data_IF_591461234864
#
_entry.id   IF_591461234864
#
_cell.length_a   1.000
_cell.length_b   1.000
_cell.length_c   1.000
_cell.angle_alpha   90.00
_cell.angle_beta   90.00
_cell.angle_gamma   90.00
#
_symmetry.space_group_name_H-M   'P 1'
#
loop_
_entity.id
_entity.type
_entity.pdbx_description
1 polymer ?
#
# COMPACT_ATOMS: atom_id res chain seq x y z
N UNK A 1 -12.08 5.18 -5.34
CA UNK A 1 -10.48 4.77 -4.98
C UNK A 1 -10.35 5.23 -4.18
N UNK A 2 -9.60 4.45 -3.35
CA UNK A 2 -9.30 4.90 -1.85
C UNK A 2 -7.36 4.87 -1.70
N UNK A 3 -6.72 5.98 -1.83
CA UNK A 3 -5.98 6.54 -0.72
C UNK A 3 -4.47 6.24 -1.53
N UNK A 4 -4.25 5.32 -1.45
CA UNK A 4 -3.06 4.44 -1.82
C UNK A 4 -1.99 5.35 -3.11
N UNK A 5 -2.88 6.21 -4.18
CA UNK A 5 -2.17 6.82 -5.13
C UNK A 5 -1.85 8.52 -4.59
N UNK A 6 -2.58 8.91 -3.80
CA UNK A 6 -1.96 10.26 -3.11
C UNK A 6 -1.27 10.25 -1.98
N UNK A 7 -1.01 9.17 -1.07
CA UNK A 7 -0.36 9.08 -0.09
C UNK A 7 1.27 8.73 -0.93
N UNK A 8 1.33 8.03 -1.78
CA UNK A 8 2.71 7.79 -2.60
C UNK A 8 2.87 9.28 -3.25
N UNK A 9 2.61 9.81 -3.41
CA UNK A 9 1.99 10.84 -4.17
C UNK A 9 2.71 12.11 -3.06
N UNK A 10 2.23 12.11 -2.02
CA UNK A 10 2.64 12.88 -0.76
C UNK A 10 4.37 12.76 -0.43
N UNK A 11 4.06 10.92 -0.62
CA UNK A 11 5.51 10.42 0.13
C UNK A 11 6.64 10.92 -0.76
N UNK A 12 6.56 11.18 -2.27
CA UNK A 12 7.52 11.72 -2.97
C UNK A 12 7.47 12.85 -3.20
N UNK A 13 6.72 14.18 -2.43
CA UNK A 13 6.88 15.16 -2.31
C UNK A 13 7.17 15.82 -0.99
N UNK A 14 7.64 14.65 -0.40
CA UNK A 14 7.55 14.80 0.81
C UNK A 14 7.39 15.36 1.77
N UNK A 15 5.71 15.29 1.81
CA UNK A 15 4.61 15.89 2.27
C UNK A 15 4.18 14.82 2.59
N UNK A 16 4.38 14.00 3.76
CA UNK A 16 3.45 13.36 4.19
C UNK A 16 4.24 12.97 5.91
N UNK A 17 3.37 12.47 6.88
CA UNK A 17 3.89 12.56 8.24
C UNK A 17 4.43 10.61 8.16
N UNK A 18 5.65 10.76 8.99
CA UNK A 18 6.48 9.54 9.18
C UNK A 18 5.67 9.22 10.74
N UNK A 19 5.63 7.54 10.68
CA UNK A 19 5.29 7.06 12.15
C UNK A 19 6.39 7.40 13.11
N UNK A 20 7.60 7.58 12.88
CA UNK A 20 8.48 8.13 14.05
C UNK A 20 8.39 9.63 14.48
N UNK A 21 7.07 10.05 13.82
CA UNK A 21 6.81 11.64 13.99
C UNK A 21 6.41 11.70 15.61
N UNK A 22 5.63 10.36 15.45
CA UNK A 22 4.82 10.16 16.91
C UNK A 22 5.55 10.12 18.42
N UNK A 23 6.89 10.16 17.83
CA UNK A 23 7.62 10.25 19.26
C UNK A 23 7.82 11.67 19.56
N UNK A 24 7.62 12.39 18.64
CA UNK A 24 8.52 14.08 18.67
C UNK A 24 6.97 14.71 18.59
N UNK A 25 5.99 14.98 19.33
CA UNK A 25 5.13 15.66 19.55
C UNK A 25 4.92 17.13 18.86
N UNK A 26 6.14 17.84 19.52
CA UNK A 26 5.74 19.57 18.84
C UNK A 26 6.61 19.37 17.49
N UNK A 27 7.40 18.54 17.02
CA UNK A 27 7.87 18.41 16.05
C UNK A 27 6.71 17.99 14.81
N UNK A 28 5.85 17.07 15.58
CA UNK A 28 4.80 16.36 14.70
C UNK A 28 3.78 17.61 14.69
N UNK A 29 3.19 18.26 15.15
CA UNK A 29 2.40 19.32 15.17
C UNK A 29 3.08 20.54 14.71
N UNK A 30 4.07 21.13 14.53
CA UNK A 30 4.73 22.02 13.24
C UNK A 30 4.66 21.20 12.22
N UNK A 31 5.02 20.26 11.70
CA UNK A 31 5.00 19.90 10.69
C UNK A 31 3.55 19.73 10.33
N UNK A 32 2.44 18.82 10.82
CA UNK A 32 1.14 18.98 10.58
C UNK A 32 0.22 20.56 10.46
N UNK A 33 0.98 21.72 10.56
CA UNK A 33 0.51 22.71 10.30
C UNK A 33 0.79 23.17 9.07
N UNK A 34 1.90 23.08 8.73
CA UNK A 34 2.33 22.83 6.92
C UNK A 34 1.11 22.31 5.90
N UNK A 35 1.47 20.79 6.78
CA UNK A 35 0.80 19.44 5.71
C UNK A 35 -0.77 19.93 5.17
N UNK A 36 -1.30 20.62 6.96
CA UNK A 36 -2.88 20.83 6.56
C UNK A 36 -3.33 22.34 5.58
N UNK A 37 -2.12 23.30 5.63
CA UNK A 37 -2.64 24.23 4.77
C UNK A 37 -2.35 23.67 3.37
N UNK A 38 -1.29 22.82 2.76
CA UNK A 38 -1.26 22.36 1.58
C UNK A 38 -2.41 21.08 1.35
N UNK A 39 -3.04 20.54 2.04
CA UNK A 39 -4.07 19.94 1.92
C UNK A 39 -5.50 20.45 1.89
N UNK A 40 -5.64 21.27 2.49
CA UNK A 40 -6.56 22.30 2.65
C UNK A 40 -6.88 23.18 1.21
N UNK A 41 -5.63 23.38 0.56
CA UNK A 41 -5.71 24.41 -0.79
C UNK A 41 -6.11 23.44 -2.05
N UNK A 42 -5.51 21.91 -1.85
CA UNK A 42 -6.49 21.31 -2.29
C UNK A 42 -7.77 20.58 -2.44
N UNK A 43 -8.33 20.04 -1.48
CA UNK A 43 -8.87 19.86 -0.86
C UNK A 43 -10.29 21.23 -1.34
N UNK A 44 -10.44 22.14 -0.92
CA UNK A 44 -11.09 23.36 -1.43
C UNK A 44 -11.11 23.84 -2.81
N UNK A 45 -9.72 24.29 -3.07
CA UNK A 45 -9.82 24.79 -4.52
C UNK A 45 -9.81 23.65 -5.40
N UNK A 46 -9.27 22.19 -5.65
CA UNK A 46 -9.39 21.45 -6.80
C UNK A 46 -10.85 20.80 -6.36
N UNK A 47 -11.13 20.25 -5.10
CA UNK A 47 -12.01 19.44 -5.13
C UNK A 47 -13.94 19.77 -4.59
N UNK A 48 -13.56 21.17 -4.10
CA UNK A 48 -14.60 21.76 -3.60
C UNK A 48 -14.76 21.54 -2.54
N UNK A 49 -14.47 20.30 -1.91
CA UNK A 49 -14.48 19.92 -0.53
C UNK A 49 -13.90 20.95 0.63
N UNK A 50 -14.93 20.58 1.78
CA UNK A 50 -14.29 20.84 3.33
C UNK A 50 -12.97 20.48 3.63
N UNK A 51 -12.27 21.99 3.95
CA UNK A 51 -11.05 21.21 4.32
C UNK A 51 -11.27 21.14 6.36
N UNK A 52 -10.07 20.63 6.83
CA UNK A 52 -9.95 20.24 7.95
C UNK A 52 -9.30 21.00 8.67
N UNK A 53 -9.62 21.24 10.27
CA UNK A 53 -8.74 21.82 10.80
C UNK A 53 -7.95 21.21 12.18
N UNK A 54 -7.20 22.50 12.52
CA UNK A 54 -5.67 21.55 13.44
C UNK A 54 -6.55 20.89 14.49
N UNK A 55 -7.55 20.91 15.02
CA UNK A 55 -8.21 20.16 16.15
C UNK A 55 -9.28 18.67 16.00
N UNK A 56 -9.03 18.75 14.58
CA UNK A 56 -9.81 17.76 14.13
C UNK A 56 -8.66 16.54 13.96
N UNK A 57 -7.78 17.05 13.51
CA UNK A 57 -6.41 16.33 12.55
C UNK A 57 -5.46 15.96 13.84
N UNK A 58 -5.38 17.03 15.13
CA UNK A 58 -5.14 16.66 16.09
C UNK A 58 -5.69 15.52 17.27
N UNK A 59 -7.14 15.81 16.99
CA UNK A 59 -7.72 14.93 17.38
C UNK A 59 -7.71 13.42 16.81
N UNK A 60 -7.73 13.08 15.16
CA UNK A 60 -7.80 12.50 14.78
C UNK A 60 -6.27 11.39 15.15
N UNK A 61 -5.19 12.36 15.14
CA UNK A 61 -4.00 11.58 15.40
C UNK A 61 -3.79 11.07 17.21
N UNK A 62 -4.67 11.69 17.97
CA UNK A 62 -4.41 11.46 19.66
C UNK A 62 -5.20 10.00 19.34
N UNK A 63 -6.22 9.94 18.86
CA UNK A 63 -7.20 8.62 18.80
C UNK A 63 -6.22 7.39 18.28
N UNK A 64 -5.70 7.61 17.01
CA UNK A 64 -5.30 6.35 16.25
C UNK A 64 -3.79 6.37 16.68
N UNK A 65 -2.48 7.72 16.61
CA UNK A 65 -1.67 7.14 17.05
C UNK A 65 -1.48 6.84 18.21
N UNK A 66 -2.34 7.10 19.38
CA UNK A 66 -1.28 6.73 20.85
C UNK A 66 -1.70 4.91 20.46
N UNK A 67 -2.64 4.20 20.05
CA UNK A 67 -2.58 3.22 19.33
C UNK A 67 -1.34 2.28 18.94
N UNK A 68 -0.78 3.07 17.82
CA UNK A 68 0.17 2.65 17.12
C UNK A 68 1.83 2.88 18.08
N UNK A 69 1.71 4.04 18.28
CA UNK A 69 2.80 4.91 19.36
C UNK A 69 3.98 3.54 19.97
N UNK A 70 2.95 2.75 20.24
CA UNK A 70 4.00 1.70 20.99
C UNK A 70 4.58 0.83 20.35
N UNK A 71 4.45 0.58 19.32
CA UNK A 71 5.15 -0.39 18.14
C UNK A 71 6.18 0.53 17.26
N UNK A 72 6.09 1.90 17.07
CA UNK A 72 6.95 2.78 16.76
C UNK A 72 8.51 2.60 17.19
N UNK A 73 9.30 2.33 16.21
CA UNK A 73 10.64 1.81 16.58
C UNK A 73 11.33 1.53 15.28
N UNK A 74 12.81 2.31 15.26
CA UNK A 74 13.90 1.94 14.40
C UNK A 74 13.63 0.24 13.31
N UNK A 75 12.96 0.29 12.72
CA UNK A 75 12.78 -1.14 11.90
C UNK A 75 13.84 -2.03 11.33
N UNK A 76 14.56 -0.98 10.93
CA UNK A 76 16.03 -1.07 9.85
C UNK A 76 17.24 -1.35 10.94
N UNK A 77 17.23 -0.62 12.38
CA UNK A 77 18.27 -1.47 13.06
C UNK A 77 17.68 -2.98 13.60
N UNK A 78 16.43 -2.89 13.91
CA UNK A 78 15.65 -4.02 14.76
C UNK A 78 15.94 -5.25 13.10
N UNK A 79 15.57 -5.11 12.12
CA UNK A 79 16.05 -6.29 11.10
C UNK A 79 17.78 -5.99 10.41
N UNK A 80 18.47 -5.24 10.68
CA UNK A 80 20.30 -5.16 11.13
C UNK A 80 20.24 -6.01 11.62
N UNK A 81 19.51 -6.09 13.35
CA UNK A 81 20.55 -7.22 14.55
C UNK A 81 19.69 -8.33 14.32
N UNK A 82 18.80 -8.57 13.60
CA UNK A 82 18.11 -9.85 13.10
C UNK A 82 18.89 -11.20 12.47
N UNK A 83 19.32 -9.80 11.64
CA UNK A 83 20.37 -10.45 10.43
C UNK A 83 21.70 -11.18 10.82
N UNK A 84 22.34 -9.94 11.94
CA UNK A 84 23.81 -10.11 12.29
C UNK A 84 23.39 -11.14 13.17
N UNK A 85 22.26 -11.70 14.17
CA UNK A 85 22.26 -13.03 14.31
C UNK A 85 21.84 -14.25 13.87
N UNK A 86 21.81 -14.32 12.73
CA UNK A 86 21.16 -15.26 12.01
C UNK A 86 20.01 -15.87 12.01
N UNK A 87 19.00 -14.89 12.41
CA UNK A 87 17.55 -15.17 12.23
C UNK A 87 17.29 -15.21 10.81
N UNK A 88 16.77 -16.08 10.14
CA UNK A 88 15.57 -16.30 9.41
C UNK A 88 14.47 -15.25 8.94
N UNK A 89 14.23 -14.33 7.97
CA UNK A 89 13.55 -12.91 7.74
C UNK A 89 12.61 -13.71 6.65
N UNK A 90 11.30 -13.94 6.78
CA UNK A 90 10.58 -14.26 5.47
C UNK A 90 9.95 -12.46 5.03
N UNK A 91 10.42 -12.27 4.00
CA UNK A 91 9.66 -11.08 2.90
C UNK A 91 7.91 -11.52 2.77
N UNK A 92 7.04 -11.27 2.89
CA UNK A 92 5.63 -11.22 2.42
C UNK A 92 5.54 -9.77 1.37
N UNK A 93 5.05 -9.91 0.32
CA UNK A 93 4.91 -9.09 -0.78
C UNK A 93 3.41 -9.70 -1.41
N UNK A 94 2.56 -8.50 -2.00
CA UNK A 94 1.43 -9.33 -2.89
C UNK A 94 1.30 -7.98 -3.70
N UNK A 95 0.31 -8.28 -4.97
CA UNK A 95 -0.70 -7.94 -6.09
C UNK A 95 0.48 -8.21 -7.25
N UNK A 96 1.25 -8.60 -7.03
CA UNK A 96 1.93 -9.27 -8.29
C UNK A 96 2.79 -8.40 -9.19
N UNK A 97 3.17 -9.43 -10.21
CA UNK A 97 4.58 -8.12 -10.95
C UNK A 97 4.06 -7.43 -11.91
N UNK A 98 2.88 -7.83 -12.23
CA UNK A 98 1.65 -7.20 -13.36
C UNK A 98 1.39 -5.98 -13.19
N UNK A 99 1.15 -5.92 -11.64
CA UNK A 99 0.28 -4.68 -10.39
C UNK A 99 1.93 -3.59 -10.03
N UNK A 100 3.34 -3.96 -10.22
CA UNK A 100 4.08 -2.92 -10.17
C UNK A 100 4.45 -1.98 -10.92
N UNK A 101 4.50 -1.02 -9.65
CA UNK A 101 4.61 0.45 -11.11
C UNK A 101 5.47 0.77 -11.56
N UNK A 102 6.44 0.35 -11.80
CA UNK A 102 7.98 0.32 -12.69
C UNK A 102 7.60 -1.04 -13.94
N UNK A 103 7.17 -2.37 -13.08
CA UNK A 103 7.43 -3.06 -14.39
C UNK A 103 5.99 -3.81 -14.24
N UNK A 104 5.09 -3.28 -14.11
CA UNK A 104 3.62 -3.92 -14.24
C UNK A 104 2.69 -3.08 -15.80
N UNK A 105 1.90 -3.36 -15.68
CA UNK A 105 1.06 -3.05 -17.27
C UNK A 105 0.62 -1.34 -16.89
N UNK A 106 1.57 -0.29 -16.87
CA UNK A 106 1.17 0.89 -16.58
C UNK A 106 0.00 1.21 -17.74
N UNK A 107 -0.76 2.31 -17.35
CA UNK A 107 -1.08 2.86 -15.79
C UNK A 107 -1.80 1.96 -15.05
N UNK A 108 -1.85 0.73 -15.23
CA UNK A 108 -3.39 0.01 -14.50
C UNK A 108 -2.10 -0.94 -13.18
N UNK A 109 -1.49 -0.14 -12.77
CA UNK A 109 -0.30 -0.35 -12.10
C UNK A 109 -0.89 -0.10 -10.55
N UNK A 110 -0.36 -0.42 -9.51
CA UNK A 110 -0.42 0.22 -7.92
C UNK A 110 0.71 0.74 -7.88
N UNK A 111 0.66 1.86 -6.95
CA UNK A 111 1.40 3.37 -6.68
C UNK A 111 2.78 2.54 -5.93
N UNK A 112 3.25 1.33 -5.39
CA UNK A 112 4.11 0.91 -4.88
C UNK A 112 4.82 -0.60 -6.05
N UNK A 113 5.88 -0.39 -5.45
CA UNK A 113 6.98 -2.03 -5.89
C UNK A 113 5.99 -3.28 -5.56
N UNK A 114 5.97 -4.42 -5.86
CA UNK A 114 5.19 -5.14 -5.84
C UNK A 114 5.91 -6.14 -6.33
N UNK A 115 7.18 -6.67 -7.08
CA UNK A 115 8.27 -7.79 -7.11
C UNK A 115 9.32 -7.77 -5.96
N UNK A 116 9.56 -8.82 -5.86
CA UNK A 116 10.57 -9.26 -4.99
C UNK A 116 11.71 -8.72 -4.43
N UNK A 117 12.40 -7.93 -5.74
CA UNK A 117 13.18 -7.43 -5.94
C UNK A 117 13.06 -6.38 -4.90
N UNK A 118 12.28 -5.39 -4.32
CA UNK A 118 12.03 -3.91 -3.61
C UNK A 118 11.94 -4.85 -2.24
N UNK A 119 11.60 -5.94 -1.98
CA UNK A 119 11.39 -6.28 -0.82
C UNK A 119 12.40 -6.34 0.29
N UNK A 120 13.61 -6.07 -0.24
CA UNK A 120 14.60 -6.16 0.88
C UNK A 120 15.08 -3.89 0.97
N UNK A 121 14.91 -3.33 -0.09
CA UNK A 121 14.74 -2.19 0.31
C UNK A 121 13.45 -1.53 0.80
N UNK A 122 12.23 -1.87 0.97
CA UNK A 122 10.95 -1.63 1.06
C UNK A 122 11.35 -1.68 3.09
N UNK A 123 11.79 -3.18 3.46
CA UNK A 123 11.76 -3.25 4.83
C UNK A 123 13.24 -2.78 5.37
N UNK A 124 14.25 -1.66 4.84
CA UNK A 124 15.18 -1.20 5.27
C UNK A 124 16.51 -2.08 5.61
N UNK A 125 16.12 -2.95 4.05
CA UNK A 125 17.76 -3.67 4.23
C UNK A 125 17.94 -3.85 2.84
N UNK A 126 18.36 -3.19 2.34
CA UNK A 126 18.81 -2.74 1.18
C UNK A 126 20.01 -3.87 0.37
N UNK A 127 20.74 -3.87 0.98
CA UNK A 127 21.69 -4.73 0.70
C UNK A 127 21.46 -6.09 1.33
N UNK A 128 20.62 -6.76 1.65
CA UNK A 128 19.91 -8.18 1.60
C UNK A 128 20.25 -9.09 0.38
N UNK A 129 20.35 -10.05 0.32
CA UNK A 129 20.13 -11.23 -0.83
C UNK A 129 18.98 -11.68 -0.04
N UNK A 130 17.86 -12.11 -1.19
CA UNK A 130 16.82 -13.33 -0.98
C UNK A 130 17.81 -14.26 -1.33
N UNK A 131 17.57 -15.31 -0.41
CA UNK A 131 17.99 -16.63 -0.82
C UNK A 131 17.13 -17.55 -1.39
N UNK A 132 15.99 -17.08 -1.85
CA UNK A 132 14.73 -18.13 -2.14
C UNK A 132 13.48 -16.68 -2.18
N UNK A 133 13.15 -17.05 -3.32
CA UNK A 133 11.58 -16.39 -4.17
C UNK A 133 10.68 -17.54 -3.97
N UNK A 134 9.76 -17.27 -3.72
CA UNK A 134 8.43 -18.38 -3.65
C UNK A 134 6.66 -17.51 -4.78
N UNK A 135 6.95 -17.63 -5.74
CA UNK A 135 5.67 -17.27 -6.01
C UNK A 135 4.41 -17.78 -5.89
N UNK A 136 3.50 -17.21 -4.94
CA UNK A 136 2.10 -17.36 -4.99
C UNK A 136 0.83 -17.68 -5.84
N UNK A 137 0.51 -18.51 -6.45
CA UNK A 137 -0.29 -18.23 -7.10
C UNK A 137 -1.87 -18.94 -7.33
N UNK A 138 -3.18 -18.27 -7.65
CA UNK A 138 -4.23 -19.39 -7.71
C UNK A 138 -4.22 -19.92 -9.26
N UNK A 139 -4.99 -20.91 -8.52
CA UNK A 139 -5.15 -21.69 -9.99
C UNK A 139 -6.07 -21.42 -11.15
N UNK A 140 -6.52 -19.70 -11.09
CA UNK A 140 -7.01 -19.29 -11.95
C UNK A 140 -6.39 -17.96 -11.99
N UNK A 141 -7.00 -16.93 -12.49
CA UNK A 141 -6.68 -15.32 -12.56
C UNK A 141 -7.62 -14.61 -11.88
N UNK A 142 -7.39 -13.80 -11.60
CA UNK A 142 -8.34 -12.27 -11.19
C UNK A 142 -7.56 -11.30 -10.54
N UNK A 143 -8.54 -10.32 -11.03
CA UNK A 143 -8.39 -8.58 -11.48
C UNK A 143 -9.09 -7.86 -10.62
N UNK A 144 -8.77 -6.77 -9.94
CA UNK A 144 -9.78 -5.78 -9.44
C UNK A 144 -9.17 -4.35 -10.17
N UNK A 145 -10.76 -3.87 -10.87
CA UNK A 145 -9.90 -2.83 -11.64
C UNK A 145 -10.00 -2.95 -13.28
N UNK A 146 -9.60 -1.49 -13.90
CA UNK A 146 -9.60 -1.70 -15.27
C UNK A 146 -8.30 -2.31 -15.70
N UNK A 147 -7.69 -2.21 -16.97
CA UNK A 147 -6.73 -2.50 -18.01
C UNK A 147 -6.77 -3.71 -18.44
N UNK A 148 -5.88 -4.43 -19.65
CA UNK A 148 -5.87 -5.68 -20.30
C UNK A 148 -5.99 -7.05 -19.52
N UNK A 149 -6.21 -7.99 -19.44
CA UNK A 149 -6.99 -9.28 -19.35
C UNK A 149 -7.10 -10.27 -19.98
N UNK A 150 -6.19 -10.44 -20.42
CA UNK A 150 -5.56 -11.22 -21.82
C UNK A 150 -6.86 -12.42 -21.61
N UNK A 151 -7.11 -13.61 -21.13
CA UNK A 151 -8.01 -14.40 -20.16
C UNK A 151 -9.46 -14.35 -19.70
N UNK A 152 -9.91 -13.19 -19.95
CA UNK A 152 -10.96 -12.92 -18.99
C UNK A 152 -12.25 -13.68 -19.33
N UNK A 153 -12.71 -13.97 -18.40
CA UNK A 153 -13.85 -15.16 -19.03
C UNK A 153 -15.59 -13.97 -18.68
N UNK A 154 -16.66 -14.10 -19.43
CA UNK A 154 -17.59 -13.38 -19.16
C UNK A 154 -18.99 -14.08 -18.99
N UNK A 155 -20.50 -13.90 -18.49
CA UNK A 155 -21.07 -14.56 -18.27
C UNK A 155 -21.63 -15.58 -17.43
N UNK A 156 -22.25 -16.45 -17.55
CA UNK A 156 -22.05 -17.63 -16.06
C UNK A 156 -21.26 -18.04 -15.88
N UNK A 157 -19.76 -18.87 -16.72
CA UNK A 157 -18.81 -19.36 -16.68
C UNK A 157 -17.85 -18.15 -15.08
N UNK A 158 -17.97 -17.01 -16.13
CA UNK A 158 -17.18 -15.98 -14.99
C UNK A 158 -18.07 -16.22 -13.90
N UNK A 159 -19.71 -16.17 -13.60
CA UNK A 159 -20.25 -16.02 -12.59
C UNK A 159 -20.09 -17.11 -11.38
N UNK A 160 -19.86 -18.24 -12.06
CA UNK A 160 -19.76 -19.59 -11.43
C UNK A 160 -18.56 -19.54 -10.49
N UNK A 161 -17.35 -19.06 -11.09
CA UNK A 161 -15.57 -18.94 -10.75
C UNK A 161 -15.80 -18.02 -9.95
N UNK A 162 -16.54 -17.10 -9.63
CA UNK A 162 -16.29 -15.45 -9.05
C UNK A 162 -16.89 -16.25 -7.73
N UNK A 163 -18.06 -16.95 -7.95
CA UNK A 163 -19.31 -17.23 -6.60
C UNK A 163 -17.89 -17.92 -6.11
N UNK A 164 -17.72 -19.75 -6.83
CA UNK A 164 -16.68 -20.44 -6.22
C UNK A 164 -15.33 -19.86 -5.50
N UNK A 165 -14.81 -18.97 -5.88
CA UNK A 165 -13.89 -18.47 -5.58
C UNK A 165 -13.84 -17.34 -4.61
N UNK A 166 -15.27 -16.80 -3.83
CA UNK A 166 -15.51 -15.34 -3.58
C UNK A 166 -15.03 -14.50 -3.94
N UNK A 167 -14.89 -14.30 -5.02
CA UNK A 167 -14.13 -13.14 -5.92
C UNK A 167 -14.88 -12.02 -5.88
N UNK A 168 -15.03 -11.10 -4.54
CA UNK A 168 -15.53 -10.17 -4.01
C UNK A 168 -14.83 -9.08 -3.67
N UNK A 169 -14.37 -7.43 -4.21
CA UNK A 169 -13.67 -6.86 -3.00
C UNK A 169 -14.29 -6.86 -1.80
N UNK A 170 -13.19 -7.12 -0.54
CA UNK A 170 -13.32 -7.23 0.79
C UNK A 170 -14.35 -6.18 1.30
N UNK A 171 -13.73 -5.10 0.65
CA UNK A 171 -14.76 -3.80 1.37
C UNK A 171 -15.98 -2.81 0.34
N UNK A 172 -16.06 -3.51 -0.77
CA UNK A 172 -16.94 -2.87 -1.80
C UNK A 172 -17.99 -4.12 -2.15
N UNK A 173 -17.72 -5.48 -1.86
CA UNK A 173 -18.92 -6.46 -2.28
C UNK A 173 -18.23 -6.14 -4.12
N UNK A 174 -17.92 -5.41 -4.70
CA UNK A 174 -17.69 -5.12 -6.43
C UNK A 174 -17.31 -6.90 -6.55
N UNK A 175 -17.50 -7.04 -7.55
CA UNK A 175 -17.60 -8.15 -8.17
C UNK A 175 -15.79 -8.22 -9.39
N UNK A 176 -15.05 -8.98 -9.00
CA UNK A 176 -13.65 -9.09 -9.39
C UNK A 176 -13.59 -9.65 -10.78
N UNK A 177 -12.93 -9.26 -11.48
CA UNK A 177 -13.20 -10.05 -13.03
C UNK A 177 -12.24 -11.46 -12.72
N UNK A 178 -12.58 -11.79 -13.86
CA UNK A 178 -11.90 -13.75 -13.41
C UNK A 178 -11.84 -14.49 -14.87
N UNK A 179 -11.06 -15.38 -14.26
CA UNK A 179 -10.58 -16.13 -16.27
C UNK A 179 -9.69 -17.03 -15.98
N UNK A 180 -9.02 -18.12 -16.55
CA UNK A 180 -8.03 -19.27 -16.30
C UNK A 180 -6.99 -18.41 -15.83
N UNK A 181 -6.18 -19.14 -15.52
CA UNK A 181 -4.59 -19.23 -15.24
C UNK A 181 -3.99 -18.73 -16.60
N UNK A 182 -3.33 -17.70 -16.79
CA UNK A 182 -2.49 -17.38 -17.89
C UNK A 182 -0.85 -17.30 -17.42
N UNK A 183 -0.04 -18.11 -18.05
CA UNK A 183 1.12 -18.83 -17.95
C UNK A 183 2.71 -18.11 -18.56
#
# INVERSE_FOLDING_TARGET
KQGIAPFYSDKYQKKTVLAGELLHPEHLKAHLADLLEWKNLTLTRVYGAKGYTMDELTAWIDDFGTKIKPFVANTTAFLREAQANGKHILFEAQLGALRDLDYGIYPYTTSSNAIAAYAPVGSGLPTAKLDEVVGVVKAYSSCVGEGPFTCEWFGDEAAKLREAGAEFGAKTGRPRRVGPIDL
#
